data_IF_831124763640
#
_entry.id   IF_831124763640
#
_cell.length_a   1.000
_cell.length_b   1.000
_cell.length_c   1.000
_cell.angle_alpha   90.00
_cell.angle_beta   90.00
_cell.angle_gamma   90.00
#
_symmetry.space_group_name_H-M   'P 1'
#
loop_
_entity.id
_entity.type
_entity.pdbx_description
1 polymer ?
#
# COMPACT_ATOMS: atom_id res chain seq x y z
N UNK A 1 10.96 10.70 -7.50
CA UNK A 1 9.12 10.63 -7.26
C UNK A 1 9.39 10.15 -5.87
N UNK A 2 8.94 11.06 -5.28
CA UNK A 2 8.60 10.37 -3.79
C UNK A 2 7.38 8.98 -3.48
N UNK A 3 8.70 8.48 -3.03
CA UNK A 3 8.43 6.93 -2.57
C UNK A 3 6.95 7.21 -1.17
N UNK A 4 6.20 6.50 -0.93
CA UNK A 4 4.91 6.43 -0.34
C UNK A 4 5.13 4.96 0.24
N UNK A 5 4.89 5.38 1.60
CA UNK A 5 4.97 3.88 2.35
C UNK A 5 3.36 3.34 2.73
N UNK A 6 2.66 2.00 3.37
CA UNK A 6 1.62 1.86 3.81
C UNK A 6 1.34 2.95 4.76
N UNK A 7 1.74 3.48 5.88
CA UNK A 7 1.51 4.74 6.49
C UNK A 7 0.90 5.70 5.95
N UNK A 8 1.27 6.32 4.54
CA UNK A 8 0.54 7.21 4.06
C UNK A 8 -0.09 7.02 3.10
N UNK A 9 -0.39 5.61 2.77
CA UNK A 9 -1.57 4.98 2.20
C UNK A 9 -3.14 4.78 3.31
N UNK A 10 -2.72 4.69 4.59
CA UNK A 10 -3.57 4.53 5.71
C UNK A 10 -4.30 5.99 5.45
N UNK A 11 -3.45 6.88 6.01
CA UNK A 11 -3.63 8.54 5.94
C UNK A 11 -5.10 8.68 5.06
N UNK A 12 -4.06 8.45 3.56
CA UNK A 12 -5.35 8.69 2.29
C UNK A 12 -6.52 8.06 2.64
N UNK A 13 -6.67 6.82 3.12
CA UNK A 13 -7.90 5.76 3.39
C UNK A 13 -8.50 6.94 4.18
N UNK A 14 -7.85 7.22 5.72
CA UNK A 14 -9.01 8.33 6.21
C UNK A 14 -9.45 9.44 5.40
N UNK A 15 -8.52 10.32 4.76
CA UNK A 15 -8.73 11.36 4.43
C UNK A 15 -9.95 10.96 3.29
N UNK A 16 -10.16 10.15 2.84
CA UNK A 16 -11.34 9.16 2.12
C UNK A 16 -12.58 9.20 2.86
N UNK A 17 -12.43 8.70 3.79
CA UNK A 17 -13.42 8.32 4.81
C UNK A 17 -14.30 9.79 5.37
N UNK A 18 -13.36 10.42 5.92
CA UNK A 18 -13.55 11.51 6.04
C UNK A 18 -14.88 12.85 4.96
N UNK A 19 -13.82 12.53 4.08
CA UNK A 19 -14.29 13.21 2.43
C UNK A 19 -16.22 12.32 2.08
N UNK A 20 -16.19 11.62 2.29
CA UNK A 20 -16.97 10.33 2.63
C UNK A 20 -18.58 11.00 3.48
N UNK A 21 -18.13 11.40 4.50
CA UNK A 21 -18.84 11.47 5.85
C UNK A 21 -19.04 13.14 5.59
N UNK A 22 -18.83 14.05 4.41
CA UNK A 22 -19.25 15.41 4.37
C UNK A 22 -20.60 15.15 4.27
N UNK A 23 -21.67 15.89 4.96
CA UNK A 23 -23.13 16.57 5.36
C UNK A 23 -23.46 17.22 3.70
N UNK A 24 -22.45 18.29 3.59
CA UNK A 24 -23.07 19.49 2.74
C UNK A 24 -22.84 18.78 1.03
N UNK A 25 -22.42 17.85 0.95
CA UNK A 25 -22.02 17.30 -0.29
C UNK A 25 -23.60 16.54 -1.36
N UNK A 26 -23.93 17.17 -2.43
CA UNK A 26 -25.03 16.75 -2.96
C UNK A 26 -24.76 15.45 -3.38
N UNK A 27 -26.03 14.56 -3.95
CA UNK A 27 -26.09 13.85 -4.70
C UNK A 27 -25.12 13.49 -5.83
N UNK A 28 -24.58 14.36 -6.66
CA UNK A 28 -23.71 14.12 -7.88
C UNK A 28 -22.34 13.89 -7.06
N UNK A 29 -21.62 14.58 -6.24
CA UNK A 29 -20.84 14.50 -5.40
C UNK A 29 -20.51 13.31 -4.91
N UNK A 30 -21.44 13.18 -4.43
CA UNK A 30 -21.54 11.94 -2.87
C UNK A 30 -21.06 10.87 -4.24
N UNK A 31 -22.31 10.40 -5.36
CA UNK A 31 -21.61 9.67 -6.58
C UNK A 31 -20.00 9.39 -6.75
N UNK A 32 -19.76 10.98 -7.43
CA UNK A 32 -18.05 11.20 -7.77
C UNK A 32 -17.24 10.48 -6.58
N UNK A 33 -17.69 10.51 -5.27
CA UNK A 33 -16.74 10.12 -3.85
C UNK A 33 -16.85 8.76 -4.01
N UNK A 34 -17.65 7.95 -3.75
CA UNK A 34 -18.21 6.92 -4.05
C UNK A 34 -17.35 6.10 -5.01
N UNK A 35 -17.31 5.97 -6.24
CA UNK A 35 -16.14 6.22 -7.62
C UNK A 35 -14.65 6.21 -6.95
N UNK A 36 -14.59 7.53 -6.58
CA UNK A 36 -13.08 7.92 -6.21
C UNK A 36 -12.26 6.61 -4.86
N UNK A 37 -13.58 6.24 -4.22
CA UNK A 37 -13.34 5.77 -2.50
C UNK A 37 -12.96 4.24 -3.39
N UNK A 38 -13.74 3.67 -4.27
CA UNK A 38 -13.74 2.40 -4.61
C UNK A 38 -12.51 2.26 -5.73
N UNK A 39 -12.02 3.14 -6.52
CA UNK A 39 -10.49 3.35 -7.19
C UNK A 39 -9.59 2.76 -6.23
N UNK A 40 -9.23 3.82 -5.16
CA UNK A 40 -8.32 4.05 -3.91
C UNK A 40 -8.73 2.82 -3.48
N UNK A 41 -9.57 2.04 -2.53
CA UNK A 41 -9.49 1.04 -2.16
C UNK A 41 -9.02 -0.33 -2.97
N UNK A 42 -9.30 -0.54 -3.99
CA UNK A 42 -8.40 -1.51 -5.01
C UNK A 42 -7.21 -1.19 -5.32
N UNK A 43 -6.67 0.09 -5.64
CA UNK A 43 -5.28 0.25 -5.59
C UNK A 43 -4.54 -0.32 -3.97
N UNK A 44 -5.09 0.15 -2.71
CA UNK A 44 -4.82 -0.67 -1.54
C UNK A 44 -4.65 -1.33 -1.46
N UNK A 45 -5.22 -2.24 -1.59
CA UNK A 45 -5.78 -3.52 -1.15
C UNK A 45 -4.26 -4.22 -2.53
N UNK A 46 -3.87 -4.07 -3.46
CA UNK A 46 -2.89 -4.48 -4.23
C UNK A 46 -1.60 -3.78 -3.47
N UNK A 47 -1.54 -2.85 -2.80
CA UNK A 47 0.00 -2.42 -2.46
C UNK A 47 0.12 -3.28 -0.84
N UNK A 48 -1.07 -3.41 -0.29
CA UNK A 48 -1.23 -4.40 0.94
C UNK A 48 -0.73 -5.58 0.65
N UNK A 49 -1.69 -6.16 -0.64
CA UNK A 49 -0.59 -7.44 -1.00
C UNK A 49 0.53 -7.74 -1.45
N UNK A 50 1.36 -6.50 -2.09
CA UNK A 50 2.91 -6.66 -2.18
C UNK A 50 3.31 -6.67 -1.15
N UNK A 51 3.02 -5.53 -0.13
CA UNK A 51 3.35 -5.75 1.06
C UNK A 51 3.89 -6.71 2.15
N UNK A 52 2.16 -7.64 1.86
CA UNK A 52 2.46 -9.30 2.69
C UNK A 52 3.19 -9.96 2.08
N UNK A 53 3.08 -10.02 0.44
CA UNK A 53 4.18 -10.83 -0.42
C UNK A 53 5.59 -10.83 0.04
N UNK A 54 6.10 -9.43 0.71
CA UNK A 54 7.50 -9.08 1.01
C UNK A 54 8.01 -9.51 2.19
N UNK A 55 6.54 -8.78 3.25
CA UNK A 55 6.69 -9.58 4.43
C UNK A 55 7.16 -10.96 4.95
N UNK A 56 6.11 -11.69 3.73
CA UNK A 56 6.31 -12.61 3.59
C UNK A 56 7.55 -13.43 3.49
N UNK A 57 8.18 -13.16 2.18
CA UNK A 57 9.58 -13.38 1.55
C UNK A 57 10.47 -13.32 2.86
N UNK A 58 10.61 -12.20 3.62
CA UNK A 58 11.78 -11.83 4.86
C UNK A 58 11.52 -12.62 5.67
N UNK A 59 10.00 -13.14 6.24
CA UNK A 59 9.70 -14.45 7.34
C UNK A 59 10.82 -15.46 6.15
N UNK A 60 10.55 -15.99 5.35
CA UNK A 60 11.35 -17.06 4.54
C UNK A 60 12.41 -17.11 4.75
N UNK A 61 13.02 -15.88 4.32
CA UNK A 61 14.44 -15.83 4.68
C UNK A 61 15.00 -15.93 5.42
N UNK A 62 14.51 -15.26 6.61
CA UNK A 62 15.21 -15.56 8.46
C UNK A 62 14.58 -16.83 9.06
N UNK A 63 13.90 -17.32 8.55
CA UNK A 63 13.44 -18.96 8.82
C UNK A 63 14.28 -19.94 8.31
N UNK A 64 15.08 -19.56 7.35
CA UNK A 64 15.62 -20.63 6.39
C UNK A 64 17.22 -20.23 7.21
N UNK A 65 17.64 -20.70 7.83
CA UNK A 65 19.52 -20.69 8.13
C UNK A 65 20.09 -21.38 7.60
N UNK A 66 19.18 -21.21 5.63
CA UNK A 66 19.96 -21.66 5.07
C UNK A 66 21.35 -20.91 4.28
N UNK A 67 22.50 -21.52 4.86
CA UNK A 67 23.72 -21.46 4.16
C UNK A 67 23.14 -21.41 2.34
N UNK A 68 23.49 -19.84 2.06
CA UNK A 68 22.60 -19.72 0.68
C UNK A 68 21.12 -19.36 -0.23
N UNK A 69 20.66 -19.28 0.84
CA UNK A 69 19.20 -18.83 0.31
C UNK A 69 19.61 -17.24 0.10
N UNK A 70 19.03 -17.05 -1.40
CA UNK A 70 19.24 -15.89 -2.12
C UNK A 70 17.37 -15.28 -2.17
N UNK A 71 17.39 -14.13 -1.56
CA UNK A 71 16.17 -13.14 -1.95
C UNK A 71 16.17 -13.28 -3.09
N UNK A 72 14.36 -13.31 -3.78
CA UNK A 72 13.92 -12.96 -5.26
C UNK A 72 14.18 -11.76 -5.37
N UNK A 73 14.93 -10.79 -6.16
CA UNK A 73 14.93 -9.72 -6.03
C UNK A 73 14.00 -8.68 -6.58
N UNK A 74 13.14 -8.73 -7.34
CA UNK A 74 11.45 -8.89 -7.24
C UNK A 74 11.26 -8.47 -6.05
N UNK A 75 11.19 -9.29 -4.69
CA UNK A 75 10.70 -9.42 -2.91
C UNK A 75 11.59 -8.75 -1.88
N UNK A 76 12.57 -7.95 -2.59
CA UNK A 76 13.66 -7.17 -1.78
C UNK A 76 13.34 -6.11 -1.60
N UNK A 77 12.55 -6.03 0.24
CA UNK A 77 12.17 -4.90 0.33
C UNK A 77 13.01 -3.78 0.53
N UNK A 78 14.45 -3.87 0.64
CA UNK A 78 15.00 -2.47 0.32
C UNK A 78 15.32 -1.99 -1.16
N UNK A 79 14.45 -1.77 -1.75
CA UNK A 79 14.14 -1.12 -2.84
C UNK A 79 14.61 0.60 -2.41
N UNK A 80 15.66 0.48 -1.61
CA UNK A 80 16.35 1.59 -1.05
C UNK A 80 17.56 1.77 -1.99
N UNK A 81 17.32 2.71 -3.22
CA UNK A 81 18.52 2.88 -3.67
C UNK A 81 19.02 3.55 -2.80
N UNK A 82 20.36 3.47 -2.40
CA UNK A 82 21.35 4.26 -1.48
C UNK A 82 21.01 5.27 -3.38
N UNK A 83 20.36 6.38 -3.13
CA UNK A 83 21.08 7.74 -3.48
C UNK A 83 21.67 8.64 -2.34
N UNK A 84 23.02 8.33 -2.90
CA UNK A 84 24.42 9.40 -2.70
C UNK A 84 23.99 10.40 -2.13
#
# INVERSE_FOLDING_TARGET
MKRQNLGDLNGYLFEQLERLNDPDMTKEEIALEIDRANAISRVATQAVSAGHLALKAEITYQKHEAINAKMPEMLDANTIDLIE
#
